data_IF_874248688042
#
_entry.id   IF_874248688042
#
_cell.length_a   1.000
_cell.length_b   1.000
_cell.length_c   1.000
_cell.angle_alpha   90.00
_cell.angle_beta   90.00
_cell.angle_gamma   90.00
#
_symmetry.space_group_name_H-M   'P 1'
#
loop_
_entity.id
_entity.type
_entity.pdbx_description
1 polymer ?
#
# COMPACT_ATOMS: atom_id res chain seq x y z
N UNK A 1 6.57 12.24 -3.03
CA UNK A 1 7.22 11.25 -3.27
C UNK A 1 9.04 11.09 -3.57
N UNK A 2 9.70 11.83 -2.56
CA UNK A 2 10.99 12.24 -2.84
C UNK A 2 11.94 12.01 -1.43
N UNK A 3 10.73 11.45 -0.50
CA UNK A 3 11.89 10.85 0.82
C UNK A 3 12.17 9.78 0.65
N UNK A 4 13.80 10.08 0.40
CA UNK A 4 14.77 8.58 0.49
C UNK A 4 15.16 8.69 1.58
N UNK A 5 15.80 9.84 2.34
CA UNK A 5 16.07 9.89 3.58
C UNK A 5 15.01 9.57 5.04
N UNK A 6 14.96 8.45 5.13
CA UNK A 6 14.37 8.28 6.75
C UNK A 6 15.32 8.63 7.86
N UNK A 7 15.30 9.85 8.26
CA UNK A 7 15.62 9.76 10.08
C UNK A 7 14.29 9.41 10.74
N UNK A 8 14.61 8.66 11.93
CA UNK A 8 13.22 8.02 12.67
C UNK A 8 12.98 9.33 13.90
N UNK A 9 13.88 10.34 13.67
CA UNK A 9 13.49 11.53 15.13
C UNK A 9 12.57 12.56 14.13
N UNK A 10 12.42 12.59 12.87
CA UNK A 10 11.39 13.06 11.85
C UNK A 10 9.97 12.81 11.75
N UNK A 11 9.90 11.10 11.83
CA UNK A 11 9.12 10.23 11.93
C UNK A 11 7.44 10.83 12.29
N UNK A 12 6.51 10.83 11.57
CA UNK A 12 6.49 10.95 10.33
C UNK A 12 6.48 12.02 10.14
N UNK A 13 7.17 12.00 7.97
CA UNK A 13 7.42 13.48 7.46
C UNK A 13 6.69 13.75 6.77
N UNK A 14 6.11 12.60 6.16
CA UNK A 14 4.78 12.34 5.23
C UNK A 14 3.75 11.93 5.93
N UNK A 15 2.29 12.17 5.39
CA UNK A 15 1.15 11.28 6.14
C UNK A 15 0.40 11.00 4.67
N UNK A 16 -0.32 9.82 4.26
CA UNK A 16 -1.48 10.06 3.61
C UNK A 16 -2.60 9.81 4.42
N UNK A 17 -3.96 10.56 4.58
CA UNK A 17 -4.79 10.62 5.12
C UNK A 17 -5.74 10.50 4.35
N UNK A 18 -7.30 9.69 4.31
CA UNK A 18 -8.66 9.34 3.63
C UNK A 18 -9.33 8.94 4.50
N UNK A 19 -10.30 9.77 4.40
CA UNK A 19 -11.43 9.58 5.35
C UNK A 19 -12.93 8.89 4.38
N UNK A 20 -13.97 8.15 5.20
CA UNK A 20 -14.70 7.75 4.69
C UNK A 20 -15.95 8.47 5.39
N UNK A 21 -17.08 9.39 4.65
CA UNK A 21 -18.27 9.49 4.90
C UNK A 21 -19.17 8.33 4.84
N UNK A 22 -20.18 8.85 5.46
CA UNK A 22 -21.58 8.18 5.05
C UNK A 22 -22.34 8.26 4.38
N UNK A 23 -22.73 7.55 3.03
CA UNK A 23 -23.75 8.11 1.87
C UNK A 23 -24.51 9.18 2.57
N UNK A 24 -25.45 9.27 3.45
CA UNK A 24 -26.85 9.68 3.94
C UNK A 24 -26.60 10.59 4.64
N UNK A 25 -25.29 11.13 5.09
CA UNK A 25 -24.81 12.15 5.91
C UNK A 25 -23.16 12.16 5.78
N UNK A 26 -22.51 12.71 4.48
CA UNK A 26 -21.44 12.96 4.18
C UNK A 26 -20.66 13.92 4.93
N UNK A 27 -21.31 14.94 6.08
CA UNK A 27 -20.82 15.78 6.62
C UNK A 27 -19.75 15.33 8.16
N UNK A 28 -20.13 13.94 8.26
CA UNK A 28 -19.58 13.30 9.26
C UNK A 28 -18.70 11.92 8.77
N UNK A 29 -17.26 12.21 9.00
CA UNK A 29 -16.77 10.64 8.64
C UNK A 29 -17.02 9.73 9.72
N UNK A 30 -16.88 8.36 9.33
CA UNK A 30 -17.20 7.19 9.97
C UNK A 30 -15.84 6.50 10.47
N UNK A 31 -15.17 6.98 9.55
CA UNK A 31 -13.37 5.88 9.63
C UNK A 31 -12.62 6.78 8.84
N UNK A 32 -11.56 6.88 9.59
CA UNK A 32 -10.07 6.86 8.64
C UNK A 32 -9.14 6.34 8.51
N UNK A 33 -8.28 6.31 7.04
CA UNK A 33 -6.91 5.37 7.43
C UNK A 33 -5.75 6.33 7.23
N UNK A 34 -4.31 6.71 8.14
CA UNK A 34 -3.62 7.45 8.06
C UNK A 34 -2.20 5.94 7.79
N UNK A 35 -1.62 6.55 6.48
CA UNK A 35 -0.70 5.99 6.45
C UNK A 35 0.54 6.35 6.16
N UNK A 36 1.57 6.09 7.02
CA UNK A 36 3.03 6.47 6.97
C UNK A 36 4.10 5.63 6.48
N UNK A 37 5.28 5.63 5.73
CA UNK A 37 6.01 5.50 5.47
C UNK A 37 7.33 5.05 6.30
N UNK A 38 7.54 4.01 6.47
CA UNK A 38 9.29 3.74 7.76
C UNK A 38 9.70 2.61 7.07
N UNK A 39 10.91 2.75 7.83
CA UNK A 39 12.29 1.46 7.06
C UNK A 39 11.98 0.39 8.09
N UNK A 40 11.93 -0.36 7.06
CA UNK A 40 11.97 -1.93 7.31
C UNK A 40 12.64 -2.49 8.61
N UNK A 41 13.96 -1.90 8.77
CA UNK A 41 15.10 -2.36 9.66
C UNK A 41 14.48 -1.90 11.30
N UNK A 42 13.90 -1.00 10.61
CA UNK A 42 13.04 -0.82 12.47
C UNK A 42 12.51 -1.93 12.91
N UNK A 43 11.45 -2.61 12.70
CA UNK A 43 10.77 -4.05 12.68
C UNK A 43 11.62 -5.22 12.51
N UNK A 44 12.30 -5.27 11.64
CA UNK A 44 13.66 -6.27 11.03
C UNK A 44 13.43 -7.43 12.82
N UNK A 45 13.87 -6.57 13.96
CA UNK A 45 14.26 -7.53 15.24
C UNK A 45 12.65 -8.80 15.53
N UNK A 46 11.66 -7.84 15.06
CA UNK A 46 10.33 -8.83 15.05
C UNK A 46 10.50 -9.93 13.66
N UNK A 47 11.16 -9.98 12.73
CA UNK A 47 10.92 -10.65 11.40
C UNK A 47 10.68 -12.22 12.30
N UNK A 48 10.07 -12.95 11.58
CA UNK A 48 10.03 -14.57 11.48
C UNK A 48 8.91 -14.69 12.83
N UNK A 49 8.56 -13.75 13.79
CA UNK A 49 7.68 -14.44 14.91
C UNK A 49 6.43 -14.23 14.01
N UNK A 50 5.67 -14.99 15.00
CA UNK A 50 3.81 -15.19 14.96
C UNK A 50 3.33 -14.09 14.77
N UNK A 51 2.53 -13.96 14.21
CA UNK A 51 1.53 -12.38 14.39
C UNK A 51 0.25 -13.18 16.18
N UNK A 52 0.46 -11.89 16.67
CA UNK A 52 -0.18 -12.04 17.53
C UNK A 52 0.19 -12.38 18.78
N UNK A 53 1.17 -12.80 18.73
CA UNK A 53 2.15 -13.48 19.63
C UNK A 53 4.03 -12.56 19.33
N UNK A 54 4.10 -11.37 19.10
CA UNK A 54 5.06 -10.98 19.02
C UNK A 54 5.62 -10.26 20.40
N UNK A 55 5.32 -10.36 21.22
CA UNK A 55 5.53 -9.76 21.99
C UNK A 55 5.09 -8.21 22.80
N UNK A 56 4.82 -7.61 24.19
CA UNK A 56 4.50 -6.87 24.37
C UNK A 56 5.57 -5.49 23.70
N UNK A 57 6.76 -5.45 23.56
CA UNK A 57 7.82 -4.80 23.08
C UNK A 57 7.27 -4.06 21.52
N UNK A 58 6.40 -5.23 20.74
CA UNK A 58 6.25 -4.95 19.53
C UNK A 58 5.02 -4.01 19.50
N UNK A 59 4.06 -4.24 20.46
CA UNK A 59 2.81 -3.77 20.53
C UNK A 59 2.83 -2.17 20.85
N UNK A 60 3.51 -2.09 22.35
CA UNK A 60 4.22 -0.65 22.79
C UNK A 60 4.91 0.13 21.23
N UNK A 61 5.96 -0.26 20.29
CA UNK A 61 6.27 0.04 19.30
C UNK A 61 5.23 0.21 18.58
N UNK A 62 4.21 -0.29 18.25
CA UNK A 62 2.85 0.25 17.57
C UNK A 62 2.50 1.61 18.23
N UNK A 63 1.92 1.49 19.11
CA UNK A 63 1.38 2.01 19.70
C UNK A 63 2.21 3.66 19.66
N UNK A 64 3.11 3.50 19.97
CA UNK A 64 4.49 4.68 20.43
C UNK A 64 4.20 5.45 18.47
N UNK A 65 4.20 4.29 17.39
CA UNK A 65 3.89 5.19 16.13
C UNK A 65 2.81 5.30 15.81
N UNK A 66 2.07 5.06 16.36
CA UNK A 66 0.20 5.63 16.30
C UNK A 66 0.05 6.96 16.83
N UNK A 67 0.61 6.96 17.74
CA UNK A 67 0.48 8.44 18.41
C UNK A 67 1.15 10.00 18.26
N UNK A 68 2.37 9.10 17.08
CA UNK A 68 3.29 10.22 16.43
C UNK A 68 2.19 10.90 14.81
N UNK A 69 1.68 9.44 14.80
CA UNK A 69 0.66 9.70 13.22
C UNK A 69 -0.74 10.74 14.26
N UNK A 70 -1.12 9.99 14.98
CA UNK A 70 -2.21 11.28 15.40
C UNK A 70 -1.72 12.42 16.23
N UNK A 71 -0.59 12.27 16.57
CA UNK A 71 0.11 14.08 17.01
C UNK A 71 0.06 14.69 15.41
N UNK A 72 0.46 13.84 13.96
CA UNK A 72 0.26 14.55 13.31
C UNK A 72 -1.14 15.07 12.71
N UNK A 73 -1.80 14.25 12.74
CA UNK A 73 -3.09 14.79 12.55
C UNK A 73 -3.72 15.61 13.14
N UNK A 74 -3.47 16.18 14.49
CA UNK A 74 -4.09 16.67 15.33
C UNK A 74 -3.77 18.12 14.85
N UNK A 75 -2.54 18.32 14.83
CA UNK A 75 -1.80 19.90 13.59
C UNK A 75 -2.97 20.42 12.18
N UNK A 76 -3.06 18.98 11.67
CA UNK A 76 -3.64 19.83 10.66
C UNK A 76 -5.39 19.89 10.76
N UNK A 77 -5.59 18.66 12.03
CA UNK A 77 -7.36 18.54 12.32
C UNK A 77 -7.14 18.73 13.93
N UNK A 78 -7.74 20.22 14.21
CA UNK A 78 -7.64 20.19 15.80
C UNK A 78 -8.58 19.68 16.43
N UNK A 79 -8.96 19.15 17.79
CA UNK A 79 -9.51 18.05 18.35
C UNK A 79 -9.30 16.99 18.11
N UNK A 80 -8.83 17.00 16.76
CA UNK A 80 -8.98 15.34 16.07
C UNK A 80 -8.84 14.18 17.04
N UNK A 81 -8.42 13.62 18.04
CA UNK A 81 -7.63 12.87 19.22
C UNK A 81 -9.02 12.58 19.54
N UNK A 82 -9.74 13.59 20.23
CA UNK A 82 -10.97 13.96 20.81
C UNK A 82 -12.32 12.94 20.56
N UNK A 83 -12.08 12.76 18.91
CA UNK A 83 -13.38 12.10 18.17
C UNK A 83 -12.82 10.58 18.05
N UNK A 84 -11.43 9.91 18.49
CA UNK A 84 -10.84 9.03 18.02
C UNK A 84 -11.76 8.13 19.34
N UNK A 85 -12.69 7.15 18.27
CA UNK A 85 -13.13 6.16 19.26
C UNK A 85 -12.20 5.26 19.67
N UNK A 86 -11.74 4.44 18.43
CA UNK A 86 -10.72 3.03 18.66
C UNK A 86 -9.66 3.28 16.74
N UNK A 87 -8.53 2.78 17.28
CA UNK A 87 -7.52 2.74 16.24
C UNK A 87 -7.03 1.27 16.13
N UNK A 88 -6.62 0.88 14.85
CA UNK A 88 -5.74 -0.19 14.66
C UNK A 88 -4.47 0.28 13.91
N UNK A 89 -3.73 -0.41 14.22
CA UNK A 89 -2.41 -0.32 13.58
C UNK A 89 -1.88 -1.29 13.02
N UNK A 90 -1.57 -1.24 11.31
CA UNK A 90 -0.39 -2.35 10.79
C UNK A 90 0.79 -2.29 10.83
N UNK A 91 2.06 -3.08 10.56
CA UNK A 91 2.97 -2.70 10.46
C UNK A 91 3.30 -3.59 8.92
N UNK A 92 4.88 -3.06 8.64
CA UNK A 92 5.21 -3.87 7.21
C UNK A 92 5.26 -5.01 7.67
N UNK A 93 5.32 -6.14 8.58
CA UNK A 93 5.36 -7.16 9.30
C UNK A 93 3.85 -7.73 9.27
N UNK A 94 3.03 -7.12 9.56
CA UNK A 94 1.41 -7.14 9.08
C UNK A 94 1.43 -7.51 7.79
N UNK A 95 1.70 -6.33 6.87
CA UNK A 95 1.64 -6.55 5.13
C UNK A 95 2.14 -7.91 4.31
N UNK A 96 3.67 -8.05 5.14
CA UNK A 96 4.15 -9.35 4.98
C UNK A 96 3.14 -10.69 5.17
N UNK A 97 3.09 -10.77 6.09
CA UNK A 97 1.98 -11.80 7.10
C UNK A 97 0.56 -12.26 6.07
N UNK A 98 -0.34 -10.83 5.61
CA UNK A 98 -1.11 -11.60 4.80
C UNK A 98 -1.03 -11.61 3.22
N UNK A 99 0.36 -10.91 2.60
CA UNK A 99 0.70 -10.62 1.11
C UNK A 99 1.60 -11.48 0.62
N UNK A 100 2.79 -12.06 1.40
CA UNK A 100 3.79 -12.63 1.06
C UNK A 100 4.80 -11.92 0.90
N UNK A 101 4.22 -10.39 0.57
CA UNK A 101 5.43 -9.52 0.03
C UNK A 101 6.43 -9.05 1.06
N UNK A 102 7.90 -9.03 -0.09
CA UNK A 102 9.17 -8.93 0.58
C UNK A 102 9.13 -7.70 1.18
N UNK A 103 9.85 -7.85 2.80
CA UNK A 103 9.92 -6.37 3.57
C UNK A 103 8.26 -5.72 4.10
N UNK A 104 7.01 -6.39 3.23
CA UNK A 104 6.00 -5.93 3.51
C UNK A 104 5.74 -4.23 2.84
N UNK A 105 6.18 -4.81 1.67
CA UNK A 105 6.24 -3.71 0.36
C UNK A 105 4.56 -3.54 0.21
N UNK A 106 4.11 -2.21 -0.13
CA UNK A 106 2.70 -2.03 -0.12
C UNK A 106 2.07 -2.13 -1.91
N UNK A 107 3.44 -1.64 -2.16
CA UNK A 107 3.23 -1.59 -4.05
C UNK A 107 3.89 -2.38 -4.53
N UNK A 108 4.17 -3.28 -4.29
CA UNK A 108 5.70 -4.15 -4.96
C UNK A 108 6.72 -3.74 -5.00
N UNK A 109 7.30 -3.92 -6.49
CA UNK A 109 8.68 -3.67 -7.06
C UNK A 109 8.78 -2.54 -7.40
N UNK A 110 9.75 -1.98 -6.48
CA UNK A 110 10.41 -0.71 -7.09
C UNK A 110 10.85 -0.22 -8.33
N UNK A 111 9.80 0.73 -9.02
CA UNK A 111 10.15 0.99 -10.52
C UNK A 111 10.94 2.17 -10.57
N UNK A 112 12.09 1.65 -10.88
CA UNK A 112 13.31 2.97 -10.65
C UNK A 112 14.29 3.09 -12.22
N UNK A 113 13.87 4.11 -12.65
CA UNK A 113 14.05 4.44 -14.21
C UNK A 113 15.53 4.67 -14.37
N UNK A 114 16.36 4.47 -13.28
CA UNK A 114 17.71 4.21 -13.33
C UNK A 114 18.26 2.80 -13.44
N UNK A 115 17.15 1.61 -13.38
CA UNK A 115 17.41 0.55 -13.30
C UNK A 115 17.10 0.38 -15.12
N UNK A 116 18.49 -1.11 -15.04
CA UNK A 116 18.70 -1.22 -16.74
C UNK A 116 17.37 -1.84 -17.40
N UNK A 117 16.28 -2.37 -16.64
CA UNK A 117 15.15 -3.03 -17.10
C UNK A 117 13.44 -1.47 -16.93
N UNK A 118 14.30 -0.43 -16.48
CA UNK A 118 13.82 0.82 -16.35
C UNK A 118 12.40 0.02 -15.16
N UNK A 119 12.15 -0.49 -13.92
CA UNK A 119 11.91 -1.51 -13.15
C UNK A 119 10.40 -1.73 -13.79
N UNK A 120 10.28 -2.51 -15.02
CA UNK A 120 9.30 -2.75 -15.54
C UNK A 120 9.05 -4.26 -15.44
N UNK A 121 8.40 -5.33 -15.05
CA UNK A 121 8.86 -6.46 -15.25
C UNK A 121 7.61 -7.15 -16.13
N UNK A 122 8.22 -7.25 -17.67
CA UNK A 122 7.39 -7.81 -18.52
C UNK A 122 6.34 -8.56 -18.39
N UNK A 123 5.03 -8.48 -19.16
CA UNK A 123 3.78 -9.51 -18.57
C UNK A 123 3.78 -10.41 -19.66
N UNK A 124 4.75 -10.76 -20.20
CA UNK A 124 5.35 -11.72 -21.39
C UNK A 124 6.30 -12.32 -21.07
N UNK A 125 5.97 -13.75 -20.62
CA UNK A 125 7.32 -14.60 -20.03
C UNK A 125 8.23 -15.29 -21.48
N UNK A 126 9.02 -15.79 -21.27
CA UNK A 126 10.07 -16.30 -22.67
C UNK A 126 9.18 -18.11 -21.92
N UNK A 127 8.09 -18.30 -21.07
CA UNK A 127 7.86 -19.58 -21.58
C UNK A 127 6.25 -19.61 -22.17
N UNK A 128 6.20 -20.49 -23.03
CA UNK A 128 4.76 -19.96 -23.82
C UNK A 128 3.79 -20.29 -23.06
N UNK A 129 2.52 -19.78 -23.48
CA UNK A 129 1.39 -19.51 -22.67
C UNK A 129 0.91 -19.13 -20.96
N UNK A 130 2.72 -18.31 -20.80
CA UNK A 130 2.88 -18.07 -19.18
C UNK A 130 2.82 -16.53 -19.24
N UNK A 131 1.90 -15.98 -18.75
CA UNK A 131 1.74 -14.19 -18.75
C UNK A 131 1.68 -13.69 -17.19
N UNK A 132 2.31 -12.63 -17.04
CA UNK A 132 2.49 -11.95 -15.64
C UNK A 132 1.07 -11.00 -15.78
N UNK A 133 0.59 -11.05 -14.67
CA UNK A 133 -0.44 -9.68 -14.01
C UNK A 133 -0.09 -9.07 -12.55
N UNK A 134 -0.63 -8.08 -12.42
CA UNK A 134 -0.42 -7.75 -10.90
C UNK A 134 -0.17 -6.61 -10.60
N UNK A 135 0.68 -6.13 -9.32
CA UNK A 135 0.78 -4.87 -9.24
C UNK A 135 2.81 -5.00 -9.50
N UNK A 136 3.26 -6.21 -9.75
CA UNK A 136 4.39 -6.12 -9.71
C UNK A 136 5.30 -6.02 -11.51
N UNK A 137 3.90 -5.85 -12.27
CA UNK A 137 3.97 -5.52 -13.83
C UNK A 137 4.32 -4.25 -13.99
N UNK A 138 3.31 -3.55 -14.68
CA UNK A 138 3.12 -2.72 -14.82
C UNK A 138 2.67 -1.10 -13.99
N UNK A 139 1.81 -1.29 -13.24
CA UNK A 139 1.84 -0.44 -12.54
C UNK A 139 1.08 -1.05 -11.29
N UNK A 140 1.29 -0.01 -10.00
CA UNK A 140 0.30 -0.44 -8.63
C UNK A 140 -1.28 0.38 -8.83
N UNK A 141 -1.52 -0.27 -7.60
CA UNK A 141 -2.89 0.56 -7.26
C UNK A 141 -3.86 -0.22 -7.88
N UNK A 142 -5.16 0.17 -7.44
CA UNK A 142 -6.41 -0.79 -8.79
C UNK A 142 -6.41 -0.16 -10.32
N UNK A 143 -6.16 1.06 -10.20
CA UNK A 143 -6.15 1.38 -11.78
C UNK A 143 -5.03 1.23 -12.39
N UNK A 144 -3.96 0.75 -11.83
CA UNK A 144 -2.81 0.23 -12.37
C UNK A 144 -2.89 -1.66 -12.80
N UNK A 145 -3.51 -1.88 -12.11
CA UNK A 145 -3.82 -3.22 -12.28
C UNK A 145 -4.83 -3.80 -13.01
N UNK A 146 -5.69 -2.71 -13.12
CA UNK A 146 -7.01 -3.30 -14.36
C UNK A 146 -6.42 -2.96 -15.32
N UNK A 147 -5.77 -1.47 -15.76
CA UNK A 147 -4.87 -1.38 -17.04
C UNK A 147 -3.87 -2.66 -17.64
N UNK A 148 -2.98 -2.98 -16.71
CA UNK A 148 -2.21 -4.07 -16.84
C UNK A 148 -2.89 -5.34 -17.16
N UNK A 149 -4.09 -5.55 -16.31
CA UNK A 149 -5.23 -6.62 -16.54
C UNK A 149 -5.13 -7.17 -18.06
N UNK A 150 -5.98 -5.76 -18.77
CA UNK A 150 -6.04 -5.72 -20.23
C UNK A 150 -5.10 -5.77 -21.05
N UNK A 151 -4.12 -5.53 -20.90
CA UNK A 151 -2.84 -5.56 -21.60
C UNK A 151 -2.51 -7.02 -21.70
N UNK A 152 -2.57 -7.71 -20.53
CA UNK A 152 -1.87 -9.15 -20.78
C UNK A 152 -2.91 -9.89 -21.20
N UNK A 153 -4.27 -9.38 -20.92
CA UNK A 153 -5.72 -9.76 -22.20
C UNK A 153 -5.23 -9.53 -23.34
N UNK A 154 -4.83 -8.45 -23.78
CA UNK A 154 -4.33 -7.96 -25.32
C UNK A 154 -3.46 -9.22 -26.18
N UNK A 155 -2.86 -9.80 -24.88
CA UNK A 155 -2.07 -10.89 -25.60
C UNK A 155 -2.48 -11.76 -25.85
N UNK A 156 -3.80 -12.52 -25.58
CA UNK A 156 -5.24 -13.82 -25.78
C UNK A 156 -5.67 -13.07 -26.54
N UNK A 157 -6.14 -11.86 -26.77
CA UNK A 157 -7.26 -11.46 -27.81
C UNK A 157 -6.55 -10.23 -28.52
N UNK A 158 -7.63 -10.10 -29.86
CA UNK A 158 -6.86 -8.59 -30.22
C UNK A 158 -7.47 -7.37 -29.15
N UNK A 159 -6.90 -6.38 -29.80
CA UNK A 159 -6.83 -4.97 -28.32
C UNK A 159 -8.18 -4.49 -28.84
N UNK A 160 -9.17 -5.01 -30.44
CA UNK A 160 -10.43 -4.17 -30.84
C UNK A 160 -11.31 -5.32 -29.99
N UNK A 161 -10.81 -6.42 -30.88
CA UNK A 161 -12.14 -7.94 -30.20
C UNK A 161 -12.25 -7.13 -28.60
N UNK A 162 -11.29 -7.25 -27.20
CA UNK A 162 -11.39 -7.17 -26.00
C UNK A 162 -12.16 -5.76 -25.80
N UNK A 163 -11.74 -4.53 -26.84
CA UNK A 163 -12.41 -2.97 -26.20
C UNK A 163 -13.98 -3.10 -26.91
N UNK A 164 -14.12 -4.00 -27.61
CA UNK A 164 -15.39 -4.24 -28.39
C UNK A 164 -16.48 -5.20 -26.76
N UNK A 165 -15.78 -5.86 -26.51
CA UNK A 165 -16.29 -6.58 -25.52
C UNK A 165 -16.29 -6.06 -24.10
N UNK A 166 -15.58 -5.10 -23.97
CA UNK A 166 -15.74 -4.37 -22.87
C UNK A 166 -16.51 -2.98 -22.75
N UNK A 167 -16.76 -2.54 -24.23
CA UNK A 167 -17.92 -1.42 -24.27
C UNK A 167 -19.19 -2.12 -24.60
N UNK A 168 -19.53 -3.04 -25.41
CA UNK A 168 -20.95 -4.14 -24.99
C UNK A 168 -21.45 -4.34 -23.58
N UNK A 169 -20.48 -4.67 -22.73
CA UNK A 169 -20.39 -5.04 -21.03
C UNK A 169 -20.67 -3.55 -20.50
N UNK A 170 -20.72 -2.70 -20.78
CA UNK A 170 -20.81 -1.03 -20.34
C UNK A 170 -22.37 -0.10 -20.30
#
# INVERSE_FOLDING_TARGET
WGCNEHKEQLWPRHLIYTHTCQEKNPKYAVGGEAIAFMDYDEIKQWEGTTRGQRGADYEQFKKEKAEKIIDMLEREFPDVRSYIETYYTSSPLTMHDYTGVSKGAMYGIAKDIFSDYGGKVSHKTRVNNLFLAGQNTLAHGMLGVMVGSIIVCSELLTPELLLNQINESL
#
